data_IF_894874453948
#
_entry.id   IF_894874453948
#
_cell.length_a   1.000
_cell.length_b   1.000
_cell.length_c   1.000
_cell.angle_alpha   90.00
_cell.angle_beta   90.00
_cell.angle_gamma   90.00
#
_symmetry.space_group_name_H-M   'P 1'
#
loop_
_entity.id
_entity.type
_entity.pdbx_description
1 polymer ?
#
# COMPACT_ATOMS: atom_id res chain seq x y z
N UNK A 1 -36.98 16.09 0.64
CA UNK A 1 -36.02 17.24 -0.34
C UNK A 1 -34.97 16.07 -0.51
N UNK A 2 -34.38 15.86 -1.13
CA UNK A 2 -33.21 15.27 -2.30
C UNK A 2 -31.66 15.28 -0.99
N UNK A 3 -31.40 14.08 -0.36
CA UNK A 3 -30.05 14.81 0.72
C UNK A 3 -29.47 14.60 -0.47
N UNK A 4 -28.42 15.50 -0.59
CA UNK A 4 -27.04 16.22 -1.23
C UNK A 4 -26.05 15.22 -0.60
N UNK A 5 -26.01 14.25 -0.95
CA UNK A 5 -24.77 13.24 -0.76
C UNK A 5 -23.42 13.90 -1.44
N UNK A 6 -22.78 14.31 -0.03
CA UNK A 6 -21.49 15.09 -0.54
C UNK A 6 -20.26 14.42 -0.59
N UNK A 7 -20.44 13.87 -2.45
CA UNK A 7 -19.53 12.61 -1.96
C UNK A 7 -17.73 12.61 -1.76
N UNK A 8 -17.64 13.46 -1.40
CA UNK A 8 -16.13 14.08 -0.57
C UNK A 8 -16.25 13.97 0.67
N UNK A 9 -17.30 13.96 1.58
CA UNK A 9 -17.32 13.43 2.65
C UNK A 9 -17.60 11.60 3.06
N UNK A 10 -17.88 11.23 1.89
CA UNK A 10 -18.10 9.43 1.79
C UNK A 10 -16.62 9.08 2.07
N UNK A 11 -16.60 7.80 2.38
CA UNK A 11 -15.42 7.00 1.86
C UNK A 11 -15.42 6.55 0.74
N UNK A 12 -14.53 6.42 0.01
CA UNK A 12 -13.83 5.76 -1.16
C UNK A 12 -14.07 4.31 -0.81
N UNK A 13 -14.51 3.85 -1.96
CA UNK A 13 -15.00 2.19 -1.75
C UNK A 13 -13.60 1.63 -2.25
N UNK A 14 -13.00 0.38 -1.78
CA UNK A 14 -11.85 -0.27 -2.09
C UNK A 14 -11.95 -1.80 -2.06
N UNK A 15 -11.09 -2.28 -2.60
CA UNK A 15 -11.25 -3.75 -2.80
C UNK A 15 -10.23 -4.90 -2.20
N UNK A 16 -10.58 -5.43 -1.52
CA UNK A 16 -10.16 -6.61 -0.09
C UNK A 16 -10.40 -8.08 -0.93
N UNK A 17 -8.95 -8.86 -1.57
CA UNK A 17 -8.83 -10.00 -2.02
C UNK A 17 -8.36 -11.07 -0.80
N UNK A 18 -9.03 -11.44 -0.33
CA UNK A 18 -8.35 -12.77 0.20
C UNK A 18 -7.85 -13.87 -0.16
N UNK A 19 -7.00 -14.67 0.41
CA UNK A 19 -5.96 -15.70 -0.12
C UNK A 19 -5.31 -15.78 -1.19
N UNK A 20 -5.00 -14.24 -2.16
CA UNK A 20 -4.76 -13.66 -2.62
C UNK A 20 -3.49 -14.57 -3.78
N UNK A 21 -2.49 -14.72 -3.26
CA UNK A 21 -0.98 -15.73 -3.36
C UNK A 21 -0.76 -17.07 -2.61
N UNK A 22 -1.58 -17.49 -1.80
CA UNK A 22 -1.34 -18.80 -1.42
C UNK A 22 0.12 -18.64 -0.57
N UNK A 23 -0.22 -19.71 0.37
CA UNK A 23 0.89 -20.15 1.05
C UNK A 23 2.07 -20.38 0.42
N UNK A 24 2.22 -20.89 -0.60
CA UNK A 24 3.37 -21.03 -0.82
C UNK A 24 4.57 -19.86 -1.60
N UNK A 25 3.86 -18.90 -1.80
CA UNK A 25 3.85 -17.34 -2.31
C UNK A 25 4.26 -16.54 -0.92
N UNK A 26 3.60 -16.82 0.01
CA UNK A 26 3.62 -16.21 1.53
C UNK A 26 5.13 -16.73 1.81
N UNK A 27 4.65 -17.52 1.69
CA UNK A 27 6.32 -18.51 2.61
C UNK A 27 7.81 -18.02 1.44
N UNK A 28 6.93 -17.62 0.10
CA UNK A 28 8.77 -17.70 -0.83
C UNK A 28 8.70 -15.82 -0.84
N UNK A 29 7.81 -14.94 -0.29
CA UNK A 29 8.51 -13.53 0.10
C UNK A 29 8.67 -13.57 1.31
N UNK A 30 8.29 -14.54 2.14
CA UNK A 30 9.12 -14.22 4.17
C UNK A 30 10.13 -14.86 3.67
N UNK A 31 10.86 -15.91 2.70
CA UNK A 31 12.41 -16.37 2.58
C UNK A 31 13.02 -15.04 2.05
N UNK A 32 12.84 -14.61 1.06
CA UNK A 32 13.64 -13.36 0.44
C UNK A 32 13.46 -12.10 1.49
N UNK A 33 12.45 -11.51 2.36
CA UNK A 33 12.45 -10.47 2.79
C UNK A 33 13.48 -11.12 3.85
N UNK A 34 13.76 -12.05 4.68
CA UNK A 34 14.47 -12.49 5.62
C UNK A 34 16.23 -12.76 5.05
N UNK A 35 16.34 -13.45 4.27
CA UNK A 35 17.46 -13.28 2.99
C UNK A 35 18.35 -12.24 3.00
N UNK A 36 17.61 -11.45 2.58
CA UNK A 36 17.76 -10.25 2.00
C UNK A 36 17.64 -9.03 3.18
N UNK A 37 17.50 -8.91 4.76
CA UNK A 37 17.25 -8.06 5.94
C UNK A 37 18.17 -7.26 5.63
N UNK A 38 19.64 -7.23 5.68
CA UNK A 38 20.52 -6.40 5.63
C UNK A 38 20.50 -5.93 3.91
N UNK A 39 19.75 -5.42 3.41
CA UNK A 39 19.64 -4.64 1.88
C UNK A 39 18.37 -3.82 2.14
N UNK A 40 17.34 -3.66 2.62
CA UNK A 40 16.41 -2.96 3.17
C UNK A 40 17.13 -1.66 3.76
N UNK A 41 17.05 -1.10 3.54
CA UNK A 41 17.04 0.96 3.63
C UNK A 41 15.60 1.25 3.94
N UNK A 42 16.11 2.37 4.53
CA UNK A 42 14.86 3.51 5.23
C UNK A 42 14.68 4.38 4.09
N UNK A 43 13.16 4.29 4.70
CA UNK A 43 12.68 4.44 3.14
C UNK A 43 12.85 6.25 2.89
N UNK A 44 12.25 6.68 1.67
CA UNK A 44 12.37 8.15 1.76
C UNK A 44 11.23 9.22 1.23
N UNK A 45 10.73 10.34 2.05
CA UNK A 45 9.14 11.23 1.67
C UNK A 45 10.22 11.66 0.16
N UNK A 46 9.63 11.94 -0.29
CA UNK A 46 9.20 12.88 -1.82
C UNK A 46 9.29 12.43 -3.17
N UNK A 47 9.04 13.07 -4.10
CA UNK A 47 8.95 12.75 -5.23
C UNK A 47 10.32 12.20 -6.27
N UNK A 48 10.41 10.76 -6.66
CA UNK A 48 11.23 10.43 -8.12
C UNK A 48 12.76 10.98 -7.46
N UNK A 49 13.47 9.75 -6.77
CA UNK A 49 14.85 9.42 -7.08
C UNK A 49 15.86 10.96 -6.22
N UNK A 50 15.08 11.84 -5.54
CA UNK A 50 15.31 12.62 -4.78
C UNK A 50 14.65 13.18 -2.91
N UNK A 51 14.47 11.90 -2.76
CA UNK A 51 13.21 11.69 -1.33
C UNK A 51 14.06 12.08 -0.15
N UNK A 52 13.58 12.50 0.60
CA UNK A 52 14.46 12.57 2.10
C UNK A 52 14.42 11.74 3.00
N UNK A 53 14.82 11.21 4.17
CA UNK A 53 14.69 10.10 4.97
C UNK A 53 13.63 10.98 6.13
N UNK A 54 12.74 11.35 6.38
CA UNK A 54 11.87 11.92 7.45
C UNK A 54 11.10 10.87 8.13
N UNK A 55 11.74 10.74 9.58
CA UNK A 55 11.40 10.06 10.23
C UNK A 55 10.15 10.22 10.86
N UNK A 56 9.60 11.52 11.12
CA UNK A 56 8.69 12.15 11.36
C UNK A 56 7.11 11.74 11.00
N UNK A 57 7.71 12.13 9.22
CA UNK A 57 6.53 11.41 7.99
C UNK A 57 6.35 9.70 7.92
N UNK A 58 7.50 9.32 8.21
CA UNK A 58 7.50 7.97 7.70
C UNK A 58 8.34 6.94 8.47
N UNK A 59 8.38 5.92 9.08
CA UNK A 59 9.20 5.16 9.82
C UNK A 59 9.03 3.65 8.87
N UNK A 60 9.79 3.26 8.17
CA UNK A 60 9.96 1.84 7.58
C UNK A 60 10.94 1.26 6.89
N UNK A 61 11.17 0.39 6.57
CA UNK A 61 12.33 -0.34 5.72
C UNK A 61 11.91 -0.94 4.21
N UNK A 62 12.68 -0.50 3.06
CA UNK A 62 12.39 -0.71 2.03
C UNK A 62 13.36 -1.47 1.22
N UNK A 63 12.67 -2.45 0.13
CA UNK A 63 13.65 -3.47 -0.63
C UNK A 63 12.72 -3.42 -2.10
N UNK A 64 13.88 -3.03 -3.15
CA UNK A 64 13.54 -2.89 -4.67
C UNK A 64 13.80 -3.65 -5.15
N UNK A 65 14.65 -4.49 -4.57
CA UNK A 65 15.60 -5.89 -5.60
C UNK A 65 14.71 -7.26 -5.10
N UNK A 66 13.27 -7.15 -6.22
CA UNK A 66 13.02 -8.52 -5.42
C UNK A 66 12.84 -9.70 -6.45
N UNK A 67 14.09 -9.72 -7.03
CA UNK A 67 14.81 -10.75 -7.71
C UNK A 67 13.82 -11.67 -8.66
N UNK A 68 14.31 -12.89 -8.59
CA UNK A 68 13.19 -13.83 -9.25
C UNK A 68 11.88 -14.41 -9.50
N UNK A 69 11.09 -13.24 -8.10
CA UNK A 69 9.95 -13.10 -7.98
C UNK A 69 9.13 -12.28 -8.61
N UNK A 70 9.58 -11.13 -9.42
CA UNK A 70 9.36 -9.88 -9.85
C UNK A 70 8.31 -10.14 -10.77
N UNK A 71 8.80 -10.81 -11.88
CA UNK A 71 7.73 -11.38 -13.22
C UNK A 71 6.30 -12.25 -12.81
N UNK A 72 6.90 -12.89 -11.40
CA UNK A 72 5.31 -13.40 -11.02
C UNK A 72 4.38 -12.61 -10.57
N UNK A 73 4.69 -12.01 -9.80
CA UNK A 73 4.39 -10.67 -8.71
C UNK A 73 3.40 -10.05 -9.82
N UNK A 74 4.16 -9.57 -10.55
CA UNK A 74 3.68 -8.77 -11.91
C UNK A 74 2.10 -9.02 -12.51
N UNK A 75 2.74 -10.29 -13.16
CA UNK A 75 1.76 -10.74 -13.44
C UNK A 75 0.81 -11.75 -12.83
N UNK A 76 0.69 -11.53 -11.37
CA UNK A 76 -0.68 -11.63 -10.71
C UNK A 76 -1.37 -10.28 -10.06
N UNK A 77 -0.41 -9.25 -10.16
CA UNK A 77 -0.59 -8.20 -9.73
C UNK A 77 -1.74 -7.70 -10.89
N UNK A 78 -1.36 -7.41 -12.21
CA UNK A 78 -1.78 -7.69 -13.46
C UNK A 78 -2.76 -8.33 -13.46
N UNK A 79 -3.26 -9.53 -13.21
CA UNK A 79 -4.65 -10.02 -13.65
C UNK A 79 -5.72 -9.59 -12.89
N UNK A 80 -5.43 -8.41 -11.58
CA UNK A 80 -6.89 -8.42 -10.97
C UNK A 80 -7.36 -6.97 -11.65
N UNK A 81 -6.64 -6.11 -12.21
CA UNK A 81 -7.15 -5.04 -12.74
C UNK A 81 -8.09 -4.97 -13.56
N UNK A 82 -8.59 -5.18 -14.40
CA UNK A 82 -10.05 -5.31 -14.82
C UNK A 82 -11.08 -5.20 -13.82
N UNK A 83 -11.06 -6.24 -13.28
CA UNK A 83 -12.09 -6.77 -12.53
C UNK A 83 -11.96 -5.54 -11.25
N UNK A 84 -10.80 -4.74 -10.88
CA UNK A 84 -10.77 -4.09 -9.88
C UNK A 84 -11.39 -2.54 -10.32
N UNK A 85 -10.65 -2.11 -11.43
CA UNK A 85 -11.79 -1.09 -12.22
C UNK A 85 -13.41 -1.07 -12.33
N UNK A 86 -13.82 -2.30 -12.52
CA UNK A 86 -14.86 -2.59 -12.86
C UNK A 86 -15.67 -2.22 -11.15
N UNK A 87 -15.15 -3.14 -10.19
CA UNK A 87 -15.76 -3.11 -8.72
C UNK A 87 -15.60 -2.21 -8.57
N UNK A 88 -14.37 -1.32 -8.77
CA UNK A 88 -14.42 0.36 -8.26
C UNK A 88 -15.48 1.23 -8.52
N UNK A 89 -15.74 1.10 -9.73
CA UNK A 89 -16.61 1.87 -10.79
C UNK A 89 -15.13 3.36 -11.49
N UNK A 90 -14.27 2.85 -11.47
CA UNK A 90 -13.16 3.92 -11.69
C UNK A 90 -12.92 4.00 -13.48
N UNK A 91 -12.56 4.86 -13.79
CA UNK A 91 -12.30 5.03 -15.50
C UNK A 91 -11.57 3.70 -15.87
N UNK A 92 -11.54 3.32 -17.09
CA UNK A 92 -10.30 2.33 -17.88
C UNK A 92 -8.75 2.93 -17.10
N UNK A 93 -7.77 2.36 -17.14
CA UNK A 93 -6.55 2.28 -16.76
C UNK A 93 -5.90 1.42 -17.65
N UNK A 94 -5.00 2.66 -18.75
CA UNK A 94 -4.08 1.96 -19.56
C UNK A 94 -3.01 1.76 -19.06
N UNK A 95 -2.93 0.27 -18.18
CA UNK A 95 -1.34 -0.05 -17.81
C UNK A 95 -0.38 0.07 -18.28
N UNK A 96 0.48 1.28 -17.68
CA UNK A 96 1.94 1.17 -18.57
C UNK A 96 3.11 0.60 -17.81
N UNK A 97 2.79 0.56 -16.55
CA UNK A 97 3.78 -0.54 -15.64
C UNK A 97 3.39 -0.61 -14.32
N UNK A 98 3.53 -1.92 -13.75
CA UNK A 98 3.38 -2.03 -12.42
C UNK A 98 4.61 -1.24 -11.37
N UNK A 99 4.45 -0.42 -10.46
CA UNK A 99 6.02 -0.06 -9.69
C UNK A 99 5.51 -0.93 -8.22
N UNK A 100 6.78 -1.88 -7.92
CA UNK A 100 6.47 -2.97 -6.94
C UNK A 100 8.01 -2.32 -5.58
N UNK A 101 7.70 -2.03 -4.33
CA UNK A 101 8.14 -1.69 -3.34
C UNK A 101 7.68 -3.13 -2.14
N UNK A 102 8.93 -4.09 -1.85
CA UNK A 102 8.57 -4.51 -0.34
C UNK A 102 8.49 -3.69 0.67
N UNK A 103 8.37 -3.40 1.76
CA UNK A 103 8.14 -2.55 2.74
C UNK A 103 8.06 -3.48 3.88
N UNK A 104 9.20 -3.22 4.99
CA UNK A 104 8.91 -4.06 6.42
C UNK A 104 8.74 -2.36 7.30
N UNK A 105 7.57 -2.72 7.94
CA UNK A 105 7.36 -2.02 9.34
C UNK A 105 7.73 -2.87 10.27
N UNK A 106 8.45 -2.76 11.32
CA UNK A 106 9.08 -3.10 12.73
C UNK A 106 8.28 -2.12 13.45
N UNK A 107 8.93 -2.39 15.18
CA UNK A 107 8.55 -1.60 16.01
C UNK A 107 8.59 0.06 16.08
N UNK A 108 7.32 0.46 16.39
CA UNK A 108 7.33 1.91 16.45
C UNK A 108 6.96 2.48 14.75
N UNK A 109 7.37 1.52 13.73
CA UNK A 109 6.97 1.96 12.24
C UNK A 109 5.55 2.15 11.75
N UNK A 110 5.33 2.98 11.20
CA UNK A 110 4.36 4.41 10.56
C UNK A 110 4.26 5.14 9.42
N UNK A 111 3.47 5.28 8.44
CA UNK A 111 3.59 6.17 7.88
C UNK A 111 2.06 7.16 7.48
N UNK A 112 2.57 8.52 7.51
CA UNK A 112 1.51 9.26 8.16
C UNK A 112 0.82 9.67 6.53
N UNK A 113 -0.75 10.37 7.44
CA UNK A 113 -1.35 10.83 5.93
C UNK A 113 -0.73 11.36 4.94
N UNK A 114 -0.97 10.66 3.66
CA UNK A 114 -0.54 10.99 2.18
C UNK A 114 -1.84 10.82 1.21
N UNK A 115 -1.32 11.13 -0.15
CA UNK A 115 -1.55 10.47 -1.55
C UNK A 115 -0.61 10.13 -1.91
N UNK A 116 -0.65 8.90 -3.04
CA UNK A 116 -0.07 8.24 -3.83
C UNK A 116 -0.08 9.19 -5.73
N UNK A 117 -0.83 10.00 -5.98
CA UNK A 117 -0.48 10.04 -6.78
C UNK A 117 0.09 11.30 -6.76
N UNK A 118 1.26 11.66 -7.77
CA UNK A 118 1.99 12.61 -8.24
C UNK A 118 1.35 13.70 -8.75
N UNK A 119 0.99 14.95 -8.20
CA UNK A 119 0.52 15.89 -7.88
C UNK A 119 1.69 17.16 -8.81
N UNK A 120 2.60 16.99 -8.85
CA UNK A 120 3.92 17.98 -9.33
C UNK A 120 4.85 17.39 -10.39
N UNK A 121 4.75 16.59 -11.04
CA UNK A 121 5.53 16.17 -12.27
C UNK A 121 4.66 16.41 -13.30
N UNK A 122 4.50 17.57 -14.10
CA UNK A 122 4.20 18.01 -15.54
C UNK A 122 4.96 17.09 -16.72
N UNK A 123 6.28 16.98 -16.28
CA UNK A 123 7.18 15.80 -17.29
C UNK A 123 6.80 14.38 -16.92
N UNK A 124 6.57 13.80 -16.15
CA UNK A 124 5.77 12.69 -16.04
C UNK A 124 5.06 11.89 -17.36
N UNK A 125 5.45 10.79 -17.94
CA UNK A 125 4.71 10.17 -18.67
C UNK A 125 3.51 9.45 -18.35
N UNK A 126 3.40 8.80 -16.96
CA UNK A 126 2.60 8.20 -16.57
C UNK A 126 2.44 8.36 -15.04
N UNK A 127 1.18 8.85 -14.62
CA UNK A 127 0.76 8.65 -12.99
C UNK A 127 0.80 7.20 -12.50
N UNK A 128 0.27 7.26 -11.10
CA UNK A 128 -0.20 5.97 -10.07
C UNK A 128 -1.93 6.24 -10.19
N UNK A 129 -2.49 5.55 -10.65
CA UNK A 129 -3.56 5.50 -10.97
C UNK A 129 -4.65 4.44 -9.71
N UNK A 130 -4.17 3.41 -9.58
CA UNK A 130 -4.22 2.87 -8.32
C UNK A 130 -3.47 2.09 -7.57
N UNK A 131 -3.70 1.92 -6.01
CA UNK A 131 -2.58 1.41 -5.64
C UNK A 131 -3.15 -0.04 -4.79
N UNK A 132 -2.28 -0.59 -4.89
CA UNK A 132 -2.38 -2.37 -4.35
C UNK A 132 -1.22 -2.25 -3.04
N UNK A 133 -1.79 -2.69 -1.64
CA UNK A 133 -1.14 -3.14 -0.83
C UNK A 133 -1.44 -4.56 -0.62
N UNK A 134 -0.27 -5.65 -0.67
CA UNK A 134 -0.24 -7.04 -0.63
C UNK A 134 0.56 -7.32 0.95
N UNK A 135 -0.34 -7.65 1.67
CA UNK A 135 -0.30 -8.13 3.17
C UNK A 135 0.54 -9.36 3.52
N UNK A 136 1.83 -10.06 4.08
CA UNK A 136 2.32 -10.92 4.44
C UNK A 136 3.05 -11.06 5.51
N UNK A 137 3.17 -11.76 6.25
CA UNK A 137 3.66 -12.28 7.59
C UNK A 137 3.87 -13.60 8.04
N UNK A 138 5.20 -13.48 9.35
CA UNK A 138 4.93 -15.26 9.79
C UNK A 138 3.61 -15.74 10.80
N UNK A 139 3.10 -16.77 10.84
CA UNK A 139 2.13 -17.80 11.75
C UNK A 139 2.89 -17.92 12.94
N UNK A 140 2.98 -17.70 14.06
CA UNK A 140 1.83 -17.09 14.92
C UNK A 140 2.82 -15.32 13.82
N UNK A 141 1.31 -14.24 13.87
CA UNK A 141 1.82 -13.42 13.94
C UNK A 141 2.68 -12.35 14.94
N UNK A 142 3.72 -11.80 14.80
CA UNK A 142 4.88 -11.26 15.40
C UNK A 142 4.41 -9.85 15.79
N UNK A 143 3.26 -9.08 15.54
CA UNK A 143 3.21 -7.22 15.56
C UNK A 143 1.11 -7.55 15.84
N UNK A 144 1.09 -6.07 16.66
CA UNK A 144 0.01 -5.51 16.76
C UNK A 144 -0.36 -4.39 15.78
N UNK A 145 -1.23 -3.42 15.67
CA UNK A 145 -1.10 -2.49 14.85
C UNK A 145 -0.79 -2.48 13.70
N UNK A 146 -0.55 -1.64 13.11
CA UNK A 146 -0.42 -1.68 11.65
C UNK A 146 -1.66 -0.90 10.43
N UNK A 147 -2.64 -1.11 10.87
CA UNK A 147 -3.80 -0.67 9.72
C UNK A 147 -3.40 -0.02 8.98
N UNK A 148 -3.91 0.07 7.60
CA UNK A 148 -4.33 0.92 6.74
C UNK A 148 -5.29 1.50 6.86
N UNK A 149 -5.52 2.75 7.20
CA UNK A 149 -6.30 3.84 7.37
C UNK A 149 -6.74 4.14 6.09
N UNK A 150 -7.98 4.40 5.53
CA UNK A 150 -8.83 5.14 4.42
C UNK A 150 -9.38 6.51 5.18
N UNK A 151 -9.33 7.59 4.38
CA UNK A 151 -9.67 8.50 4.87
C UNK A 151 -10.65 9.22 3.72
N UNK A 152 -12.16 9.52 3.85
CA UNK A 152 -12.66 10.60 3.33
C UNK A 152 -11.74 11.44 2.87
N UNK A 153 -12.15 12.13 1.77
CA UNK A 153 -11.35 13.40 0.94
C UNK A 153 -11.51 14.81 1.50
N UNK A 154 -12.43 14.91 1.98
CA UNK A 154 -13.20 16.07 3.18
C UNK A 154 -14.14 15.86 3.80
N UNK A 155 -13.58 16.71 5.12
CA UNK A 155 -14.41 16.51 6.55
C UNK A 155 -16.03 16.83 6.36
N UNK A 156 -16.80 16.05 7.05
CA UNK A 156 -18.11 16.52 7.19
C UNK A 156 -18.37 17.45 8.01
N UNK A 157 -19.77 18.82 7.81
CA UNK A 157 -20.13 19.99 8.07
C UNK A 157 -19.82 20.12 9.51
N UNK A 158 -19.41 19.00 10.65
CA UNK A 158 -19.37 19.25 12.28
C UNK A 158 -17.61 19.05 12.42
N UNK A 159 -16.95 18.87 11.44
CA UNK A 159 -15.98 18.89 11.25
C UNK A 159 -14.64 17.67 11.46
N UNK A 160 -15.98 16.34 11.54
CA UNK A 160 -15.39 15.03 11.33
C UNK A 160 -15.11 14.69 10.45
N UNK A 161 -14.10 13.76 10.68
CA UNK A 161 -13.73 12.77 8.83
C UNK A 161 -13.70 11.51 8.95
N UNK A 162 -14.40 10.94 8.32
CA UNK A 162 -14.74 9.56 7.94
C UNK A 162 -13.47 8.43 7.56
N UNK A 163 -13.57 7.59 8.52
CA UNK A 163 -12.41 6.61 7.66
C UNK A 163 -12.73 5.21 8.27
N UNK A 164 -11.87 4.51 7.47
CA UNK A 164 -11.64 2.87 7.96
C UNK A 164 -10.62 2.39 8.13
N UNK A 165 -10.22 1.53 8.83
CA UNK A 165 -8.88 1.19 9.02
C UNK A 165 -9.39 -0.52 9.14
N UNK A 166 -8.28 -1.00 7.86
CA UNK A 166 -8.21 -2.75 6.94
C UNK A 166 -7.17 -3.22 7.73
N UNK A 167 -7.49 -4.31 8.72
CA UNK A 167 -6.23 -5.02 9.40
C UNK A 167 -4.97 -5.63 8.45
N UNK A 168 -3.63 -5.51 8.28
CA UNK A 168 -2.80 -5.90 7.71
C UNK A 168 -3.35 -7.70 8.17
N UNK A 169 -4.03 -8.37 7.18
CA UNK A 169 -4.19 -10.01 7.04
C UNK A 169 -3.13 -10.50 6.33
N UNK A 170 -2.84 -12.05 6.98
CA UNK A 170 -1.64 -12.07 5.90
C UNK A 170 -2.52 -12.78 4.77
N UNK A 171 -1.83 -12.54 3.45
CA UNK A 171 -1.99 -13.28 2.13
C UNK A 171 -3.50 -12.53 1.74
N UNK A 172 -3.46 -11.00 2.07
CA UNK A 172 -4.16 -10.19 2.15
C UNK A 172 -4.19 -9.12 0.99
N UNK A 173 -4.60 -8.73 -0.16
CA UNK A 173 -4.68 -7.51 -1.05
C UNK A 173 -5.62 -6.42 -1.23
N UNK A 174 -5.12 -4.98 -0.69
CA UNK A 174 -6.28 -4.16 -0.47
C UNK A 174 -5.93 -3.12 -1.76
N UNK A 175 -6.77 -3.14 -2.68
CA UNK A 175 -6.76 -2.15 -3.84
C UNK A 175 -7.91 -0.63 -3.55
N UNK A 176 -7.17 0.36 -4.15
CA UNK A 176 -7.72 1.47 -4.09
C UNK A 176 -7.48 2.78 -4.94
N UNK A 177 -7.82 3.78 -4.91
CA UNK A 177 -7.55 4.61 -6.44
C UNK A 177 -6.52 5.63 -5.75
N UNK A 178 -5.17 5.88 -5.99
CA UNK A 178 -4.26 6.58 -5.57
C UNK A 178 -4.27 8.07 -4.81
N UNK A 179 -5.26 8.65 -5.51
CA UNK A 179 -5.70 9.68 -4.49
C UNK A 179 -6.09 9.52 -3.65
N UNK A 180 -6.78 8.68 -2.98
CA UNK A 180 -7.12 8.50 -1.47
C UNK A 180 -6.29 8.63 -0.57
N UNK A 181 -6.68 9.54 0.05
CA UNK A 181 -6.00 9.91 1.39
C UNK A 181 -6.01 8.94 2.76
N UNK A 182 -4.81 8.11 2.42
CA UNK A 182 -4.24 7.25 3.39
C UNK A 182 -3.26 7.27 4.47
N UNK A 183 -3.61 6.40 5.38
CA UNK A 183 -2.20 6.54 6.24
C UNK A 183 -1.68 4.87 6.77
N UNK A 184 -0.29 4.77 7.44
CA UNK A 184 -0.33 3.38 8.28
C UNK A 184 0.19 3.53 9.40
N UNK A 185 -0.67 3.12 10.20
CA UNK A 185 -1.20 2.90 11.95
C UNK A 185 0.32 2.43 12.41
N UNK A 186 0.29 3.00 13.62
CA UNK A 186 1.68 2.64 14.12
C UNK A 186 1.86 1.07 14.64
N UNK A 187 2.66 0.33 14.24
CA UNK A 187 2.93 -0.92 14.26
C UNK A 187 3.89 -1.09 15.89
N UNK A 188 3.07 -2.31 16.28
CA UNK A 188 3.57 -2.57 17.72
C UNK A 188 4.18 -3.97 17.40
N UNK A 189 5.99 -3.98 17.61
CA UNK A 189 6.62 -5.88 17.27
C UNK A 189 7.19 -5.62 18.75
N UNK A 190 6.82 -5.76 19.52
CA UNK A 190 7.76 -6.13 20.87
C UNK A 190 9.41 -6.91 20.60
N UNK A 191 9.07 -8.06 20.11
CA UNK A 191 10.39 -8.81 20.05
C UNK A 191 11.52 -7.95 19.19
N UNK A 192 11.18 -7.01 17.96
CA UNK A 192 12.02 -5.95 17.28
C UNK A 192 12.70 -6.79 16.37
N UNK A 193 12.38 -8.01 16.48
CA UNK A 193 13.11 -9.14 15.51
C UNK A 193 12.65 -8.46 14.01
N UNK A 194 13.52 -8.79 12.90
CA UNK A 194 12.73 -8.14 11.88
C UNK A 194 11.84 -8.92 11.04
N UNK A 195 12.24 -9.74 11.32
CA UNK A 195 11.38 -11.42 10.75
C UNK A 195 9.67 -11.32 11.32
N UNK A 196 9.86 -10.90 12.36
CA UNK A 196 8.19 -10.48 13.14
C UNK A 196 7.57 -8.92 12.52
N UNK A 197 8.53 -8.33 11.03
CA UNK A 197 8.05 -7.01 10.97
C UNK A 197 6.20 -7.59 10.45
N UNK A 198 5.49 -6.62 10.40
CA UNK A 198 4.44 -6.31 9.30
C UNK A 198 4.82 -6.22 7.95
N UNK A 199 5.07 -6.78 6.89
CA UNK A 199 5.90 -6.79 5.67
C UNK A 199 4.57 -6.78 4.77
N UNK A 200 4.47 -5.41 3.89
CA UNK A 200 3.82 -5.28 2.58
C UNK A 200 4.49 -5.08 1.35
N UNK A 201 3.67 -5.54 0.00
CA UNK A 201 4.34 -5.45 -0.74
C UNK A 201 3.31 -4.29 -1.61
N UNK A 202 3.77 -3.17 -1.52
CA UNK A 202 3.49 -2.02 -2.54
C UNK A 202 3.26 -2.38 -3.70
N UNK A 203 2.58 -1.85 -4.36
CA UNK A 203 1.75 -2.33 -6.11
C UNK A 203 1.46 -1.18 -6.70
N UNK A 204 1.81 -0.44 -7.52
CA UNK A 204 1.07 0.57 -8.03
C UNK A 204 0.97 0.88 -9.61
N UNK A 205 -0.44 0.65 -10.09
CA UNK A 205 -0.97 0.71 -11.21
C UNK A 205 -0.34 1.51 -11.78
N UNK A 206 0.14 2.07 -13.01
CA UNK A 206 0.87 3.87 -13.33
C UNK A 206 0.01 3.38 -14.83
N UNK A 207 -1.19 4.55 -15.18
CA UNK A 207 -1.60 4.83 -16.14
C UNK A 207 -0.70 5.82 -17.50
N UNK A 208 -0.49 5.41 -18.30
CA UNK A 208 -0.28 6.72 -19.23
C UNK A 208 -0.93 8.02 -18.85
N UNK A 209 -0.19 8.91 -19.34
CA UNK A 209 -0.92 10.64 -19.35
C UNK A 209 -1.54 10.66 -20.38
#
# INVERSE_FOLDING_TARGET
MPVTVNAFEDLVSHRQIADFMGSVMVERLLDLAIARADDFAPTSVGNGGGGTVSPDIRASLLLRDLGELRSELETRFAAVLDDTVRELRLSDIALHSLELELVAHNEGAFYSEHIDTFTARPDAQSDRALTGVYYFHRNPKGFDGGELRLHAIAPAADGTRSFTDIAPTCDTFILFPSWVPHEVRRVSCPSGAFADSRFALNCWYRSAR
#
